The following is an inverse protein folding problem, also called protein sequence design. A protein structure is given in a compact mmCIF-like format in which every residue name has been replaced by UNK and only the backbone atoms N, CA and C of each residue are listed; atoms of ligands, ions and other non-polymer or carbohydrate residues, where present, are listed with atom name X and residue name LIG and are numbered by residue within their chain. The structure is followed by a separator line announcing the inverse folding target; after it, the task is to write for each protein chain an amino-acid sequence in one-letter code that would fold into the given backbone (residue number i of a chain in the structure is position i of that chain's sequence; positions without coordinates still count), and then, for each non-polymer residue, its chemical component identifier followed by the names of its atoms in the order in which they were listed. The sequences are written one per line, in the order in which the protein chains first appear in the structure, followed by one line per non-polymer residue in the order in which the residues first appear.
data_IF_272531858038
#
_entry.id   IF_272531858038
#
_cell.length_a   1.000
_cell.length_b   1.000
_cell.length_c   1.000
_cell.angle_alpha   90.00
_cell.angle_beta   90.00
_cell.angle_gamma   90.00
#
_symmetry.space_group_name_H-M   'P 1'
#
loop_
_entity.id
_entity.type
_entity.pdbx_description
1 polymer ?
#
# COMPACT_ATOMS: atom_id res chain seq x y z
N UNK A 1 -33.56 -5.09 6.34
CA UNK A 1 -33.29 -4.56 4.97
C UNK A 1 -32.46 -5.27 4.14
N UNK A 2 -32.26 -6.25 3.09
CA UNK A 2 -30.84 -6.45 2.31
C UNK A 2 -29.99 -5.43 2.36
N UNK A 3 -28.23 -6.33 2.85
CA UNK A 3 -27.09 -5.33 2.78
C UNK A 3 -27.54 -4.48 1.49
N UNK A 4 -26.91 -2.88 1.33
CA UNK A 4 -26.12 -2.65 0.54
C UNK A 4 -24.52 -3.40 -0.19
N UNK A 5 -24.84 -3.88 -1.48
CA UNK A 5 -23.89 -3.94 -2.28
C UNK A 5 -23.24 -2.64 -2.98
N UNK A 6 -21.49 -2.79 -2.47
CA UNK A 6 -20.72 -1.72 -3.04
C UNK A 6 -19.90 -2.54 -3.97
N UNK A 7 -19.37 -2.38 -5.26
CA UNK A 7 -18.29 -2.91 -5.84
C UNK A 7 -16.91 -2.34 -5.61
N UNK A 8 -16.05 -2.88 -5.11
CA UNK A 8 -15.07 -2.37 -4.99
C UNK A 8 -14.08 -3.16 -6.30
N UNK A 9 -13.28 -1.95 -6.91
CA UNK A 9 -12.63 -1.91 -7.72
C UNK A 9 -10.82 -2.13 -7.67
N UNK A 10 -10.05 -3.26 -7.60
CA UNK A 10 -8.32 -3.16 -6.70
C UNK A 10 -8.08 -4.15 -8.15
N UNK A 11 -6.82 -3.25 -7.96
CA UNK A 11 -5.88 -4.26 -8.86
C UNK A 11 -5.31 -6.23 -8.36
N UNK A 12 -5.23 -5.82 -7.01
CA UNK A 12 -5.09 -7.24 -6.52
C UNK A 12 -5.84 -6.85 -5.31
N UNK A 13 -5.74 -8.57 -4.52
CA UNK A 13 -6.42 -8.49 -3.27
C UNK A 13 -5.51 -9.17 -2.28
N UNK A 14 -4.88 -8.67 -1.16
CA UNK A 14 -3.90 -9.40 -0.78
C UNK A 14 -2.98 -8.85 0.41
N UNK A 15 -2.42 -9.57 1.45
CA UNK A 15 -2.54 -8.49 2.62
C UNK A 15 -0.38 -7.56 2.48
N UNK A 16 0.02 -8.05 1.74
CA UNK A 16 0.87 -7.10 0.83
C UNK A 16 0.82 -6.00 0.05
N UNK A 17 -0.28 -5.64 -0.53
CA UNK A 17 -0.33 -4.71 -1.48
C UNK A 17 -1.39 -3.43 -0.12
N UNK A 18 -0.61 -2.26 0.13
CA UNK A 18 -1.08 -0.94 0.93
C UNK A 18 -2.55 -0.51 0.92
N UNK A 19 -2.90 -0.77 -0.99
CA UNK A 19 -4.38 -0.39 -0.88
C UNK A 19 -4.97 -1.49 -0.63
N UNK A 20 -5.12 -2.68 -0.65
CA UNK A 20 -5.79 -4.02 -0.05
C UNK A 20 -5.68 -3.81 1.04
N UNK A 21 -4.85 -3.66 2.19
CA UNK A 21 -4.26 -4.02 3.37
C UNK A 21 -5.69 -2.78 3.83
N UNK A 22 -5.57 -1.88 3.10
CA UNK A 22 -6.86 -0.87 3.71
C UNK A 22 -7.94 -1.65 3.07
N UNK A 23 -8.31 -1.62 2.17
CA UNK A 23 -9.84 -2.28 1.97
C UNK A 23 -9.96 -3.21 2.66
N UNK A 24 -8.94 -4.35 3.05
CA UNK A 24 -9.54 -5.29 3.79
C UNK A 24 -9.73 -5.05 5.49
N UNK A 25 -8.97 -3.96 5.93
CA UNK A 25 -9.31 -3.29 7.13
C UNK A 25 -10.70 -2.60 7.25
N UNK A 26 -11.07 -2.20 6.37
CA UNK A 26 -12.31 -1.39 6.60
C UNK A 26 -13.12 -3.07 6.34
N UNK A 27 -13.07 -3.59 5.59
CA UNK A 27 -14.03 -5.07 4.86
C UNK A 27 -14.10 -5.68 6.63
N UNK A 28 -12.75 -6.17 7.20
CA UNK A 28 -13.11 -6.83 8.45
C UNK A 28 -14.10 -6.12 9.90
N UNK A 29 -13.31 -4.53 9.62
CA UNK A 29 -14.27 -3.72 10.53
C UNK A 29 -15.24 -3.38 10.74
N UNK A 30 -15.76 -3.24 9.16
CA UNK A 30 -17.78 -3.17 9.34
C UNK A 30 -18.57 -4.11 9.37
N UNK A 31 -20.06 -4.03 9.86
CA UNK A 31 -20.75 -4.59 10.12
C UNK A 31 -21.58 -4.88 8.68
N UNK A 32 -21.87 -6.02 8.21
CA UNK A 32 -21.74 -7.10 7.11
C UNK A 32 -23.74 -7.07 6.94
N UNK A 33 -24.42 -6.79 7.94
CA UNK A 33 -25.44 -6.65 8.24
C UNK A 33 -26.57 -5.47 7.33
N UNK A 34 -25.33 -4.48 7.29
CA UNK A 34 -26.16 -3.33 6.18
C UNK A 34 -24.79 -2.75 5.21
N UNK A 35 -23.82 -3.79 5.10
CA UNK A 35 -23.07 -2.93 3.87
C UNK A 35 -22.45 -4.37 3.57
N UNK A 36 -21.90 -5.41 2.50
CA UNK A 36 -21.21 -5.97 1.78
C UNK A 36 -20.02 -5.33 0.71
N UNK A 37 -19.22 -6.19 0.76
CA UNK A 37 -18.56 -5.65 -0.24
C UNK A 37 -18.36 -7.31 -1.12
N UNK A 38 -18.12 -6.56 -2.66
CA UNK A 38 -17.91 -7.33 -4.00
C UNK A 38 -17.04 -6.78 -4.36
N UNK A 39 -15.78 -7.85 -5.01
CA UNK A 39 -14.48 -7.22 -5.14
C UNK A 39 -14.56 -7.71 -7.24
N UNK A 40 -13.91 -6.83 -8.03
CA UNK A 40 -13.50 -6.93 -9.11
C UNK A 40 -11.90 -6.91 -8.78
N UNK A 41 -11.29 -7.57 -8.85
CA UNK A 41 -10.15 -8.26 -9.17
C UNK A 41 -8.97 -8.08 -10.45
N UNK A 42 -8.15 -7.99 -10.66
CA UNK A 42 -6.72 -8.49 -11.95
C UNK A 42 -5.99 -9.15 -11.53
N UNK A 43 -5.55 -9.96 -10.24
CA UNK A 43 -5.04 -10.97 -9.99
C UNK A 43 -5.84 -12.09 -9.21
N UNK A 44 -5.75 -13.44 -9.48
CA UNK A 44 -6.14 -14.23 -8.55
C UNK A 44 -5.92 -13.98 -7.24
N UNK A 45 -6.37 -14.40 -6.31
CA UNK A 45 -6.60 -14.56 -4.54
C UNK A 45 -6.08 -15.89 -4.24
N UNK A 46 -5.75 -15.43 -2.93
CA UNK A 46 -5.49 -16.64 -2.17
C UNK A 46 -6.47 -17.30 -1.61
N UNK A 47 -6.19 -18.76 -1.69
CA UNK A 47 -7.68 -19.21 -1.40
C UNK A 47 -8.26 -19.39 0.12
N UNK A 48 -7.18 -18.62 1.09
CA UNK A 48 -8.04 -18.76 2.57
C UNK A 48 -8.62 -17.35 2.11
N UNK A 49 -8.18 -16.53 1.95
CA UNK A 49 -8.99 -15.07 1.97
C UNK A 49 -10.19 -14.98 0.99
N UNK A 50 -10.00 -15.76 -0.47
CA UNK A 50 -11.24 -15.86 -0.83
C UNK A 50 -12.47 -16.53 -0.13
N UNK A 51 -12.16 -17.67 0.50
CA UNK A 51 -13.16 -18.34 1.93
C UNK A 51 -13.39 -16.87 2.86
N UNK A 52 -12.60 -16.34 3.07
CA UNK A 52 -12.88 -15.51 4.39
C UNK A 52 -14.16 -14.32 3.73
N UNK A 53 -13.76 -13.75 2.29
CA UNK A 53 -14.66 -13.36 1.98
C UNK A 53 -16.05 -13.39 1.28
N UNK A 54 -16.12 -14.98 1.22
CA UNK A 54 -17.21 -15.90 0.54
C UNK A 54 -18.30 -15.61 1.70
N UNK A 55 -17.91 -16.07 2.83
CA UNK A 55 -18.46 -16.61 4.04
C UNK A 55 -18.85 -15.26 4.79
N UNK A 56 -18.92 -13.88 4.49
CA UNK A 56 -19.47 -12.94 4.65
C UNK A 56 -20.98 -12.32 3.29
N UNK A 57 -20.73 -13.58 2.45
CA UNK A 57 -21.95 -13.26 1.43
C UNK A 57 -21.00 -12.28 0.25
N UNK A 58 -19.42 -12.56 0.43
CA UNK A 58 -19.16 -11.44 -0.58
C UNK A 58 -18.81 -11.82 -2.45
N UNK A 59 -19.15 -11.20 -2.95
CA UNK A 59 -18.77 -11.69 -4.52
C UNK A 59 -16.96 -11.63 -5.01
N UNK A 60 -16.48 -12.38 -5.33
CA UNK A 60 -15.35 -12.08 -6.39
C UNK A 60 -15.12 -12.25 -7.77
N UNK A 61 -15.08 -11.56 -8.50
CA UNK A 61 -15.02 -11.20 -9.98
C UNK A 61 -13.63 -10.56 -11.07
N UNK A 62 -12.90 -11.94 -11.15
CA UNK A 62 -11.91 -11.56 -11.71
C UNK A 62 -11.78 -11.38 -13.48
N UNK A 63 -10.93 -10.10 -13.21
CA UNK A 63 -11.25 -9.53 -14.69
C UNK A 63 -9.98 -9.83 -15.37
N UNK A 64 -9.64 -9.96 -16.52
CA UNK A 64 -8.32 -9.70 -17.71
C UNK A 64 -7.62 -9.01 -16.89
N UNK A 65 -6.10 -9.04 -17.00
CA UNK A 65 -4.98 -8.21 -17.17
C UNK A 65 -4.82 -6.80 -17.27
N UNK A 66 -4.98 -6.00 -16.46
CA UNK A 66 -5.11 -4.05 -17.34
C UNK A 66 -3.30 -4.17 -17.85
N UNK A 67 -3.58 -4.14 -19.04
CA UNK A 67 -2.70 -4.60 -20.06
C UNK A 67 -3.36 -3.84 -21.49
N UNK A 68 -2.53 -3.20 -22.21
CA UNK A 68 -2.57 -2.69 -23.46
C UNK A 68 -3.42 -3.81 -24.29
N UNK A 69 -2.71 -4.91 -24.49
CA UNK A 69 -3.03 -6.50 -25.15
C UNK A 69 -4.32 -6.46 -24.69
N UNK A 70 -5.14 -6.53 -23.74
CA UNK A 70 -6.00 -7.12 -22.97
C UNK A 70 -7.07 -6.50 -22.63
N UNK A 71 -6.86 -4.89 -22.86
CA UNK A 71 -7.73 -3.64 -22.90
C UNK A 71 -9.24 -3.63 -23.68
N UNK A 72 -9.37 -4.64 -25.27
CA UNK A 72 -10.52 -4.81 -25.75
C UNK A 72 -11.39 -5.91 -24.72
N UNK A 73 -10.82 -7.19 -24.36
CA UNK A 73 -11.19 -8.19 -23.85
C UNK A 73 -11.96 -7.48 -22.45
N UNK A 74 -10.90 -6.89 -21.60
CA UNK A 74 -10.95 -6.37 -20.36
C UNK A 74 -12.47 -4.97 -20.36
N UNK A 75 -12.29 -4.23 -21.31
CA UNK A 75 -13.78 -3.55 -22.13
C UNK A 75 -15.15 -4.30 -21.72
N UNK A 76 -14.93 -5.26 -22.79
CA UNK A 76 -15.98 -6.35 -23.08
C UNK A 76 -16.60 -7.09 -21.54
N UNK A 77 -15.90 -7.63 -21.26
CA UNK A 77 -15.96 -8.19 -19.72
C UNK A 77 -17.13 -7.31 -18.86
N UNK A 78 -15.89 -5.62 -18.85
CA UNK A 78 -16.67 -5.19 -17.95
C UNK A 78 -18.20 -4.80 -18.20
N UNK A 79 -18.21 -4.22 -19.92
CA UNK A 79 -19.38 -4.26 -20.33
C UNK A 79 -20.76 -5.46 -19.99
N UNK A 80 -20.46 -6.74 -20.45
CA UNK A 80 -21.25 -7.66 -20.02
C UNK A 80 -20.93 -7.50 -18.47
N UNK A 81 -20.63 -7.61 -17.62
CA UNK A 81 -20.31 -7.52 -15.99
C UNK A 81 -21.31 -6.72 -15.50
N UNK A 82 -21.67 -5.63 -16.38
CA UNK A 82 -22.87 -4.06 -15.68
C UNK A 82 -23.94 -4.78 -16.50
N UNK A 83 -24.29 -4.91 -17.69
CA UNK A 83 -25.42 -5.85 -18.16
C UNK A 83 -26.17 -7.19 -17.20
N UNK A 84 -25.20 -7.80 -16.81
CA UNK A 84 -25.59 -8.77 -15.96
C UNK A 84 -26.23 -8.50 -14.45
N UNK A 85 -25.43 -7.19 -14.18
CA UNK A 85 -25.47 -7.47 -12.98
C UNK A 85 -26.54 -5.65 -12.64
N UNK A 86 -27.10 -5.02 -13.93
CA UNK A 86 -28.14 -3.96 -13.69
C UNK A 86 -29.21 -3.73 -12.56
N UNK A 87 -28.82 -2.59 -11.58
CA UNK A 87 -29.66 -2.22 -10.74
C UNK A 87 -28.91 -3.06 -9.46
N UNK A 88 -27.92 -3.95 -8.83
CA UNK A 88 -27.36 -4.74 -8.06
C UNK A 88 -26.63 -4.23 -7.21
N UNK A 89 -25.56 -2.79 -7.84
CA UNK A 89 -24.41 -2.17 -7.11
C UNK A 89 -25.12 -0.46 -6.82
N UNK A 90 -25.17 -0.09 -5.85
CA UNK A 90 -26.07 1.20 -5.14
C UNK A 90 -24.55 2.00 -5.48
N UNK A 91 -23.33 1.70 -5.61
CA UNK A 91 -22.21 2.00 -5.14
C UNK A 91 -21.08 0.91 -5.92
N UNK A 92 -20.36 2.02 -6.55
CA UNK A 92 -19.12 1.61 -7.31
C UNK A 92 -17.98 2.01 -6.62
N UNK A 93 -17.12 1.35 -5.88
CA UNK A 93 -15.34 2.26 -5.32
C UNK A 93 -14.30 2.03 -6.15
N UNK A 94 -13.66 2.89 -6.80
CA UNK A 94 -12.83 2.58 -7.69
C UNK A 94 -11.26 2.67 -6.78
N UNK A 95 -10.42 2.07 -7.36
CA UNK A 95 -9.09 2.14 -6.48
C UNK A 95 -8.32 2.40 -7.18
N UNK A 96 -8.81 2.53 -8.81
CA UNK A 96 -7.07 1.79 -9.59
C UNK A 96 -8.02 3.29 -10.91
N UNK A 97 -7.24 4.46 -10.47
CA UNK A 97 -7.45 5.79 -11.08
C UNK A 97 -7.14 5.37 -12.71
N UNK A 98 -6.07 5.32 -13.44
CA UNK A 98 -5.88 4.57 -14.50
C UNK A 98 -6.58 3.77 -15.49
N UNK A 99 -7.45 3.11 -14.25
CA UNK A 99 -8.10 2.40 -15.31
C UNK A 99 -9.78 2.86 -15.07
N UNK A 100 -9.88 3.98 -13.99
CA UNK A 100 -11.69 4.44 -13.74
C UNK A 100 -12.35 4.68 -15.14
N UNK A 101 -11.57 5.29 -16.14
CA UNK A 101 -12.26 5.81 -17.49
C UNK A 101 -13.14 4.95 -17.85
N UNK A 102 -12.82 3.29 -17.74
CA UNK A 102 -13.26 2.01 -17.66
C UNK A 102 -14.41 1.58 -16.88
N UNK A 103 -14.28 1.31 -16.33
CA UNK A 103 -15.01 0.79 -15.08
C UNK A 103 -15.89 1.81 -14.85
N UNK A 104 -15.48 3.15 -14.11
CA UNK A 104 -16.65 3.83 -14.06
C UNK A 104 -17.40 4.19 -14.96
N UNK A 105 -16.71 4.47 -16.20
CA UNK A 105 -17.90 4.95 -17.63
C UNK A 105 -18.31 3.27 -17.59
N UNK A 106 -18.71 2.15 -17.36
CA UNK A 106 -19.45 1.25 -17.71
C UNK A 106 -20.71 0.85 -16.21
N UNK A 107 -20.41 1.60 -15.47
CA UNK A 107 -20.62 1.81 -14.06
C UNK A 107 -21.98 3.04 -13.97
N UNK A 108 -21.61 4.23 -15.07
CA UNK A 108 -22.41 5.36 -15.62
C UNK A 108 -23.39 4.64 -16.39
N UNK A 109 -22.61 4.17 -17.15
CA UNK A 109 -23.72 3.55 -18.22
C UNK A 109 -24.42 2.63 -17.82
N UNK A 110 -24.66 1.99 -17.11
CA UNK A 110 -25.82 0.87 -15.98
C UNK A 110 -26.22 1.56 -14.96
N UNK A 111 -26.09 2.86 -14.94
CA UNK A 111 -26.82 3.80 -13.74
C UNK A 111 -26.49 3.75 -12.71
N UNK A 112 -25.51 3.01 -12.45
CA UNK A 112 -24.95 3.38 -10.97
C UNK A 112 -25.29 4.48 -9.82
N UNK A 113 -25.69 4.98 -9.06
CA UNK A 113 -26.05 6.20 -8.86
C UNK A 113 -24.28 6.99 -8.37
N UNK A 114 -24.18 6.18 -7.59
CA UNK A 114 -22.86 6.67 -6.86
C UNK A 114 -21.73 5.98 -7.39
N UNK A 115 -20.90 6.94 -7.90
CA UNK A 115 -18.71 6.52 -8.53
C UNK A 115 -17.77 7.11 -7.79
N UNK A 116 -17.52 6.31 -7.00
CA UNK A 116 -16.01 6.76 -6.12
C UNK A 116 -14.86 6.73 -7.03
N UNK A 117 -14.38 7.69 -6.56
CA UNK A 117 -12.73 7.52 -7.31
C UNK A 117 -12.17 7.65 -6.16
N UNK A 118 -11.13 6.88 -5.16
CA UNK A 118 -10.31 7.26 -4.66
C UNK A 118 -9.01 6.64 -5.07
N UNK A 119 -8.26 8.23 -4.61
CA UNK A 119 -6.57 8.24 -4.45
C UNK A 119 -5.79 8.04 -3.76
N UNK A 120 -4.71 7.02 -4.00
CA UNK A 120 -3.93 5.89 -2.59
C UNK A 120 -2.51 7.19 -3.39
N UNK A 121 -2.34 7.45 -4.11
CA UNK A 121 -0.41 7.88 -4.85
C UNK A 121 -0.60 9.09 -4.60
N UNK A 122 0.59 9.45 -4.45
CA UNK A 122 0.76 11.34 -4.26
C UNK A 122 2.00 11.45 -5.55
N UNK A 123 2.29 10.17 -6.71
CA UNK A 123 3.04 10.70 -7.85
C UNK A 123 3.32 9.07 -8.45
N UNK A 124 3.00 9.83 -9.66
CA UNK A 124 3.10 8.73 -11.09
C UNK A 124 4.32 7.68 -11.53
N UNK A 125 3.79 6.67 -11.92
CA UNK A 125 4.93 5.65 -12.48
C UNK A 125 6.21 6.29 -13.01
N UNK A 126 7.40 5.34 -12.60
CA UNK A 126 8.58 5.82 -12.53
C UNK A 126 8.66 5.66 -14.32
N UNK A 127 8.17 5.01 -15.01
CA UNK A 127 8.30 5.45 -16.45
C UNK A 127 7.62 6.92 -17.04
N UNK A 128 8.14 7.66 -17.76
CA UNK A 128 8.09 8.76 -18.27
C UNK A 128 6.60 8.36 -19.52
N UNK A 129 6.61 7.68 -20.18
CA UNK A 129 5.87 6.85 -21.20
C UNK A 129 4.41 6.52 -20.18
N UNK A 130 4.46 5.55 -18.96
CA UNK A 130 3.51 5.21 -18.40
C UNK A 130 2.77 6.33 -17.66
N UNK A 131 3.79 7.20 -17.17
CA UNK A 131 3.34 8.49 -16.49
C UNK A 131 2.21 9.66 -17.63
N UNK A 132 2.53 10.12 -18.78
CA UNK A 132 1.85 10.61 -19.82
C UNK A 132 0.79 10.04 -19.72
N UNK A 133 0.56 8.75 -20.06
CA UNK A 133 0.04 7.85 -20.36
C UNK A 133 -1.49 8.01 -19.25
N UNK A 134 -0.67 7.51 -18.54
CA UNK A 134 -1.79 7.73 -16.94
C UNK A 134 -2.28 9.12 -16.57
N UNK A 135 -1.35 10.07 -16.78
CA UNK A 135 -2.52 11.53 -16.61
C UNK A 135 -3.29 11.67 -17.54
N UNK A 136 -3.50 11.25 -18.69
CA UNK A 136 -4.84 11.56 -19.65
C UNK A 136 -5.64 10.47 -19.03
N UNK A 137 -5.38 9.26 -18.73
CA UNK A 137 -6.01 8.05 -18.19
C UNK A 137 -6.73 8.31 -17.01
N UNK A 138 -6.43 9.02 -15.92
CA UNK A 138 -6.83 9.87 -14.52
C UNK A 138 -7.67 10.95 -14.94
N UNK A 139 -7.17 11.72 -15.61
CA UNK A 139 -8.37 13.23 -15.81
C UNK A 139 -9.24 12.22 -16.74
N UNK A 140 -9.93 11.69 -17.42
CA UNK A 140 -10.72 11.20 -17.98
C UNK A 140 -11.71 10.37 -17.32
N UNK A 141 -10.33 9.31 -16.49
CA UNK A 141 -11.48 8.85 -15.24
C UNK A 141 -12.19 9.73 -14.15
N UNK A 142 -11.36 10.82 -13.88
CA UNK A 142 -11.79 11.74 -12.98
C UNK A 142 -13.05 12.50 -13.35
N UNK A 143 -13.43 12.02 -14.95
CA UNK A 143 -14.94 12.64 -15.06
C UNK A 143 -15.95 11.76 -15.35
N UNK A 144 -15.25 10.59 -14.76
CA UNK A 144 -16.64 9.32 -14.85
C UNK A 144 -16.56 8.89 -13.33
N UNK A 145 -16.04 9.75 -12.38
CA UNK A 145 -17.13 9.74 -10.95
C UNK A 145 -17.75 11.00 -10.73
N UNK A 146 -18.55 10.75 -9.38
CA UNK A 146 -19.18 11.79 -9.03
C UNK A 146 -18.89 12.21 -7.21
N UNK A 147 -18.11 11.07 -6.63
CA UNK A 147 -17.85 11.19 -5.40
C UNK A 147 -16.07 10.77 -5.66
N UNK A 148 -15.25 11.79 -4.98
CA UNK A 148 -13.75 11.67 -4.50
C UNK A 148 -12.97 11.47 -3.88
N UNK A 149 -13.01 10.56 -3.35
CA UNK A 149 -11.53 10.64 -2.28
C UNK A 149 -10.50 10.31 -2.45
N UNK A 150 -9.57 10.74 -1.26
CA UNK A 150 -8.18 9.99 -0.96
C UNK A 150 -7.93 9.92 0.36
N UNK A 151 -6.57 9.19 -0.18
CA UNK A 151 -5.77 8.99 1.51
C UNK A 151 -5.13 10.39 2.07
N UNK A 152 -4.93 10.94 1.47
CA UNK A 152 -4.43 12.22 1.95
C UNK A 152 -4.55 13.52 0.90
N UNK A 153 -4.04 14.71 1.79
CA UNK A 153 -3.75 16.03 1.05
C UNK A 153 -3.40 15.91 -0.31
N UNK A 154 -2.00 15.54 -0.31
CA UNK A 154 -0.69 14.98 -1.45
C UNK A 154 -1.77 14.09 -2.32
N UNK A 155 -2.16 12.95 -2.35
CA UNK A 155 -3.03 11.78 -2.68
C UNK A 155 -3.81 12.40 -3.57
N UNK A 156 -4.93 13.53 -2.77
CA UNK A 156 -5.72 14.58 -3.50
C UNK A 156 -5.60 15.11 -4.16
N UNK A 157 -4.28 16.12 -3.94
CA UNK A 157 -3.78 17.45 -4.75
C UNK A 157 -2.94 16.55 -6.08
N UNK A 158 -2.48 15.17 -6.00
CA UNK A 158 -1.97 14.36 -7.47
C UNK A 158 -2.99 14.05 -7.98
N UNK A 159 -4.22 13.75 -7.81
CA UNK A 159 -4.95 13.01 -8.80
C UNK A 159 -5.89 14.24 -9.56
N UNK A 160 -6.61 14.85 -8.21
CA UNK A 160 -7.37 16.28 -8.53
C UNK A 160 -7.39 17.11 -9.09
N UNK A 161 -5.52 17.60 -8.96
CA UNK A 161 -5.14 18.58 -8.91
C UNK A 161 -5.36 20.32 -7.65
N UNK A 162 -4.21 20.18 -7.35
CA UNK A 162 -3.91 21.85 -6.34
C UNK A 162 -5.38 22.84 -6.23
N UNK A 163 -5.12 23.14 -7.69
CA UNK A 163 -6.66 23.92 -7.45
C UNK A 163 -7.93 22.94 -8.23
N UNK A 164 -8.51 22.00 -7.68
CA UNK A 164 -9.79 21.28 -7.75
C UNK A 164 -10.91 22.15 -7.24
N UNK A 165 -12.00 22.04 -8.27
CA UNK A 165 -13.12 22.78 -7.11
C UNK A 165 -13.74 21.73 -6.88
N UNK A 166 -13.38 20.10 -6.69
CA UNK A 166 -14.11 19.30 -6.55
C UNK A 166 -14.50 18.97 -5.14
N UNK A 167 -15.27 18.31 -4.12
CA UNK A 167 -15.63 18.25 -2.92
C UNK A 167 -14.76 16.86 -2.39
N UNK A 168 -13.92 17.20 -2.35
CA UNK A 168 -13.16 16.11 -2.29
C UNK A 168 -13.00 15.72 -0.57
N UNK A 169 -13.04 14.14 -0.42
CA UNK A 169 -13.05 13.81 1.19
C UNK A 169 -12.06 13.14 1.34
N UNK A 170 -11.26 13.87 2.48
CA UNK A 170 -9.86 12.95 2.99
C UNK A 170 -10.37 11.53 3.78
N UNK A 171 -9.93 10.11 3.03
CA UNK A 171 -10.29 9.10 4.17
C UNK A 171 -8.87 8.48 4.21
N UNK A 172 -8.79 8.32 5.08
CA UNK A 172 -7.28 8.32 5.48
C UNK A 172 -7.03 6.46 5.84
N UNK A 173 -5.90 6.16 5.42
CA UNK A 173 -5.66 4.72 5.22
C UNK A 173 -5.78 4.15 7.15
N UNK A 174 -6.74 3.15 7.77
CA UNK A 174 -6.84 2.72 8.90
C UNK A 174 -5.88 1.44 9.03
N UNK A 175 -5.63 1.12 10.08
CA UNK A 175 -5.27 -0.41 10.33
C UNK A 175 -6.51 -0.73 11.62
N UNK A 176 -6.14 -2.01 12.05
CA UNK A 176 -6.61 -2.68 13.15
C UNK A 176 -5.03 -2.37 14.24
N UNK A 177 -5.11 -1.74 15.05
CA UNK A 177 -4.21 -1.27 16.08
C UNK A 177 -3.47 -2.55 16.76
N UNK A 178 -4.89 -3.23 17.65
CA UNK A 178 -4.49 -4.37 17.98
C UNK A 178 -3.51 -5.51 17.35
N UNK A 179 -3.64 -5.58 16.25
CA UNK A 179 -2.65 -6.72 15.42
C UNK A 179 -1.22 -6.32 15.65
N UNK A 180 -0.57 -5.28 15.83
CA UNK A 180 0.66 -4.79 16.03
C UNK A 180 1.04 -4.59 17.62
N UNK A 181 0.04 -4.52 18.29
CA UNK A 181 0.53 -4.33 19.85
C UNK A 181 1.93 -5.24 20.23
N UNK A 182 2.62 -4.62 20.76
CA UNK A 182 3.67 -5.45 21.32
C UNK A 182 3.42 -6.94 21.79
N UNK A 183 4.28 -7.96 21.23
CA UNK A 183 4.32 -8.83 21.85
C UNK A 183 5.31 -9.50 21.97
N UNK A 184 6.20 -9.84 23.40
CA UNK A 184 7.26 -10.00 23.75
C UNK A 184 8.02 -11.51 23.42
N UNK A 185 6.81 -13.00 23.33
CA UNK A 185 6.95 -13.89 22.61
C UNK A 185 7.31 -14.06 21.33
N UNK A 186 6.39 -13.05 20.57
CA UNK A 186 6.90 -13.25 18.61
C UNK A 186 8.40 -12.50 18.65
N UNK A 187 8.50 -11.53 19.86
CA UNK A 187 9.78 -10.41 19.85
C UNK A 187 11.02 -12.14 19.83
N UNK A 188 10.84 -12.53 21.26
CA UNK A 188 12.41 -13.56 21.13
C UNK A 188 12.27 -14.36 20.41
N UNK A 189 10.87 -14.73 19.70
CA UNK A 189 10.83 -16.05 19.19
C UNK A 189 11.50 -15.66 17.45
N UNK A 190 11.26 -14.31 16.83
CA UNK A 190 12.01 -14.17 15.88
C UNK A 190 13.62 -13.87 15.68
N UNK A 191 13.58 -13.09 17.07
CA UNK A 191 15.23 -12.47 17.42
C UNK A 191 16.25 -13.60 17.38
N UNK A 192 15.17 -15.00 17.99
CA UNK A 192 16.19 -16.23 18.11
C UNK A 192 15.97 -16.84 16.71
N UNK A 193 15.19 -16.91 16.10
CA UNK A 193 15.04 -17.27 14.72
C UNK A 193 16.09 -16.78 13.59
N UNK A 194 16.11 -15.64 13.65
CA UNK A 194 16.80 -14.49 12.76
C UNK A 194 18.38 -14.23 13.62
N UNK A 195 18.44 -15.33 14.80
CA UNK A 195 20.10 -15.36 14.98
C UNK A 195 20.44 -13.79 15.56
N UNK A 196 19.82 -13.10 15.72
CA UNK A 196 20.42 -11.05 16.23
C UNK A 196 20.31 -10.96 17.42
N UNK A 197 19.78 -11.83 18.41
CA UNK A 197 20.79 -11.33 19.93
C UNK A 197 19.83 -10.57 20.17
N UNK A 198 21.22 -9.52 20.93
CA UNK A 198 20.80 -8.46 21.43
C UNK A 198 20.93 -6.80 20.25
N UNK A 199 21.48 -7.66 19.32
CA UNK A 199 21.73 -6.31 18.41
C UNK A 199 20.87 -5.00 18.05
N UNK A 200 21.12 -3.79 17.54
CA UNK A 200 20.07 -3.17 17.76
C UNK A 200 19.17 -3.61 16.22
N UNK A 201 17.91 -3.97 16.01
CA UNK A 201 17.37 -3.73 14.85
C UNK A 201 17.05 -2.84 14.10
N UNK A 202 16.91 -2.43 12.95
CA UNK A 202 16.53 -1.49 11.88
C UNK A 202 15.77 -1.78 11.19
N UNK A 203 14.43 -1.74 10.61
CA UNK A 203 13.37 -2.51 10.00
C UNK A 203 12.79 -1.59 9.18
N UNK A 204 12.62 -2.42 8.46
CA UNK A 204 12.11 -1.49 6.75
C UNK A 204 10.84 -2.50 6.39
N UNK A 205 9.12 -1.85 5.83
CA UNK A 205 9.10 -3.01 5.35
C UNK A 205 8.09 -2.44 4.11
N UNK A 206 8.66 -3.04 3.17
CA UNK A 206 7.90 -2.45 1.85
C UNK A 206 8.35 -3.67 0.44
N UNK A 207 7.60 -3.47 -0.50
CA UNK A 207 7.98 -3.30 -1.66
C UNK A 207 9.33 -2.92 -2.06
N UNK A 208 10.68 -3.90 -3.16
CA UNK A 208 11.71 -3.70 -3.45
C UNK A 208 11.34 -2.69 -5.07
N UNK A 209 11.32 -1.48 -4.61
CA UNK A 209 10.51 -0.38 -5.94
C UNK A 209 11.72 0.76 -5.42
N UNK A 210 11.53 1.32 -6.31
CA UNK A 210 12.45 3.00 -6.77
C UNK A 210 11.82 3.80 -5.52
N UNK A 211 10.37 3.54 -5.48
CA UNK A 211 9.66 4.52 -4.20
C UNK A 211 10.51 4.20 -3.16
N UNK A 212 10.53 2.90 -2.77
CA UNK A 212 10.96 2.74 -1.16
C UNK A 212 12.20 2.84 -1.19
N UNK A 213 13.24 3.29 -1.78
CA UNK A 213 14.43 3.67 -1.76
C UNK A 213 15.49 2.37 -0.93
N UNK A 214 15.10 1.30 -1.26
CA UNK A 214 16.15 0.52 -0.40
C UNK A 214 17.63 0.78 -0.67
N UNK A 215 18.07 1.57 -1.94
CA UNK A 215 19.74 2.01 -1.75
C UNK A 215 20.15 2.76 -0.72
N UNK A 216 18.91 3.38 -0.37
CA UNK A 216 19.49 4.58 0.72
C UNK A 216 19.11 3.95 2.17
N UNK A 217 18.56 2.97 2.37
CA UNK A 217 18.51 1.91 3.23
C UNK A 217 20.11 1.32 3.80
N UNK A 218 20.62 0.81 2.65
CA UNK A 218 21.83 0.28 2.62
C UNK A 218 23.16 1.40 2.98
N UNK A 219 22.96 2.95 2.53
CA UNK A 219 23.64 3.67 2.52
C UNK A 219 23.66 4.06 4.14
N UNK A 220 22.47 4.24 4.59
CA UNK A 220 22.80 4.32 6.24
C UNK A 220 22.89 3.38 6.83
N UNK A 221 23.22 1.62 6.47
CA UNK A 221 23.32 0.71 7.39
C UNK A 221 24.97 0.79 6.92
N UNK A 222 26.07 1.24 6.04
CA UNK A 222 26.92 1.56 5.80
C UNK A 222 27.81 2.82 6.81
N UNK A 223 27.06 3.80 6.37
CA UNK A 223 27.32 4.79 7.85
C UNK A 223 27.51 4.31 8.88
N UNK A 224 26.09 3.64 9.58
CA UNK A 224 26.10 2.74 10.68
C UNK A 224 27.24 1.71 11.20
N UNK A 225 27.74 1.09 10.52
CA UNK A 225 28.71 0.09 10.08
C UNK A 225 30.28 1.18 10.68
N UNK A 226 30.45 2.06 10.26
CA UNK A 226 31.91 3.17 10.45
C UNK A 226 31.71 3.15 11.91
N UNK A 227 30.41 2.59 12.55
CA UNK A 227 30.51 3.42 14.00
C UNK A 227 30.57 1.80 15.22
N UNK A 228 29.29 1.17 14.18
CA UNK A 228 29.24 -0.49 15.09
C UNK A 228 29.19 -0.99 14.06
N UNK A 229 29.27 -2.86 14.77
CA UNK A 229 29.18 -4.33 13.97
C UNK A 229 27.70 -4.50 14.63
N UNK A 230 27.32 -3.80 15.58
CA UNK A 230 26.60 -4.59 16.51
C UNK A 230 24.98 -3.99 16.16
N UNK A 231 24.33 -4.32 15.01
CA UNK A 231 23.19 -3.89 14.48
C UNK A 231 23.15 -4.87 13.59
N UNK A 232 21.37 -4.82 13.09
CA UNK A 232 20.94 -5.66 11.67
C UNK A 232 20.15 -4.88 11.07
N UNK A 233 20.10 -4.22 10.22
CA UNK A 233 19.36 -3.82 8.82
C UNK A 233 18.15 -4.50 8.36
N UNK A 234 16.95 -4.98 9.14
CA UNK A 234 16.43 -6.13 8.81
C UNK A 234 14.89 -5.39 7.79
N UNK A 235 15.03 -5.92 6.36
CA UNK A 235 14.37 -5.82 5.03
C UNK A 235 12.84 -6.56 5.08
N UNK A 236 12.42 -6.25 4.83
CA UNK A 236 10.94 -7.42 4.65
C UNK A 236 9.93 -6.87 3.81
N UNK A 237 9.89 -7.64 2.54
CA UNK A 237 9.26 -7.34 1.18
C UNK A 237 9.91 -8.54 -0.17
N UNK A 238 9.64 -8.04 -1.23
CA UNK A 238 9.88 -8.73 -2.24
C UNK A 238 9.75 -7.16 -2.98
N UNK A 239 10.07 -7.84 -4.79
CA UNK A 239 10.15 -6.97 -5.56
C UNK A 239 11.80 -6.69 -6.57
N UNK A 240 11.48 -6.01 -7.97
CA UNK A 240 12.59 -5.88 -9.00
C UNK A 240 13.74 -5.29 -8.08
N UNK A 241 13.92 -4.62 -7.37
CA UNK A 241 15.02 -3.97 -7.04
C UNK A 241 15.80 -4.73 -5.83
N UNK A 242 15.48 -5.90 -5.59
CA UNK A 242 16.14 -6.83 -4.74
C UNK A 242 17.45 -7.66 -4.88
N UNK A 243 17.58 -7.80 -6.19
CA UNK A 243 18.88 -8.21 -6.58
C UNK A 243 19.85 -6.96 -6.66
N UNK A 244 19.52 -6.34 -7.08
CA UNK A 244 20.08 -5.16 -7.45
C UNK A 244 20.68 -4.50 -5.63
N UNK A 245 20.20 -4.82 -4.83
CA UNK A 245 20.34 -3.87 -3.51
C UNK A 245 21.26 -5.44 -2.60
N UNK A 246 20.41 -6.55 -2.66
CA UNK A 246 21.48 -7.31 -2.30
C UNK A 246 23.17 -7.55 -2.83
N UNK A 247 23.27 -6.67 -4.09
CA UNK A 247 24.47 -6.54 -5.03
C UNK A 247 25.24 -5.83 -4.27
N UNK A 248 24.35 -4.36 -3.74
CA UNK A 248 25.27 -3.18 -3.08
C UNK A 248 25.41 -3.67 -1.85
N UNK A 249 24.89 -4.49 -0.87
CA UNK A 249 25.28 -4.93 0.20
C UNK A 249 26.44 -5.61 0.45
N UNK A 250 26.57 -6.29 -0.86
CA UNK A 250 27.60 -7.24 -0.92
C UNK A 250 28.79 -6.30 -0.95
N UNK A 251 28.67 -5.09 -1.77
CA UNK A 251 29.64 -4.22 -2.48
C UNK A 251 30.17 -3.48 -1.01
N UNK A 252 29.49 -3.49 -0.43
CA UNK A 252 30.02 -2.64 0.53
C UNK A 252 29.84 -3.82 1.86
N UNK A 253 30.30 -4.86 2.35
CA UNK A 253 30.61 -5.89 3.04
C UNK A 253 29.60 -5.63 4.23
N UNK A 254 28.66 -5.43 4.16
CA UNK A 254 27.34 -5.91 4.71
C UNK A 254 26.24 -6.85 4.87
N UNK A 255 26.97 -8.02 4.64
CA UNK A 255 26.08 -9.37 4.17
C UNK A 255 26.04 -9.65 6.00
N UNK A 256 26.54 -9.59 6.77
CA UNK A 256 26.53 -10.03 8.46
C UNK A 256 25.40 -9.22 9.29
N UNK A 257 24.98 -8.04 8.53
CA UNK A 257 24.57 -6.99 9.18
C UNK A 257 23.04 -6.81 8.29
N UNK A 258 22.96 -7.45 7.14
CA UNK A 258 21.51 -7.45 6.60
C UNK A 258 21.00 -8.49 6.14
N UNK A 259 19.59 -8.48 6.70
CA UNK A 259 18.63 -10.13 6.76
C UNK A 259 17.33 -9.46 5.57
N UNK A 260 17.70 -10.51 4.43
CA UNK A 260 16.30 -10.49 3.93
C UNK A 260 14.92 -11.18 4.02
N UNK A 261 14.32 -10.93 4.51
CA UNK A 261 13.27 -12.03 4.47
C UNK A 261 12.20 -12.62 3.54
N UNK A 262 12.02 -11.77 2.16
CA UNK A 262 11.42 -11.54 1.42
C UNK A 262 10.12 -11.48 1.93
N UNK A 263 8.71 -11.80 1.06
CA UNK A 263 7.19 -11.73 0.86
C UNK A 263 7.11 -12.68 2.06
N UNK A 264 6.13 -12.20 3.27
CA UNK A 264 5.97 -13.06 4.44
C UNK A 264 4.49 -12.86 4.66
N UNK A 265 3.99 -13.75 5.15
CA UNK A 265 2.46 -13.41 5.44
C UNK A 265 1.58 -12.64 6.67
N UNK A 266 2.73 -12.59 7.77
CA UNK A 266 2.13 -11.61 8.80
C UNK A 266 3.49 -10.78 8.94
N UNK A 267 3.36 -9.65 8.65
CA UNK A 267 4.53 -8.73 8.34
C UNK A 267 4.38 -7.92 9.85
N UNK A 268 3.10 -7.91 10.64
CA UNK A 268 3.13 -7.47 12.00
C UNK A 268 3.78 -8.18 12.92
N UNK A 269 4.16 -9.48 12.49
CA UNK A 269 5.16 -9.82 13.60
C UNK A 269 6.78 -9.51 13.29
N UNK A 270 7.02 -9.07 12.05
CA UNK A 270 8.19 -8.83 11.89
C UNK A 270 8.51 -7.07 12.54
N UNK A 271 7.32 -6.65 12.67
CA UNK A 271 7.79 -5.07 13.87
C UNK A 271 7.79 -5.43 15.21
N UNK A 272 7.33 -6.67 15.58
CA UNK A 272 7.35 -6.84 17.30
C UNK A 272 9.83 -7.06 17.60
N UNK A 273 10.62 -7.41 16.41
CA UNK A 273 11.80 -8.05 16.02
C UNK A 273 12.82 -6.46 16.35
N UNK A 274 11.95 -5.25 15.42
CA UNK A 274 12.21 -4.07 15.23
C UNK A 274 12.57 -3.22 17.08
N UNK A 275 13.60 -2.37 16.72
CA UNK A 275 13.71 -1.51 17.91
C UNK A 275 13.85 0.25 17.41
N UNK A 276 13.84 0.09 15.76
CA UNK A 276 13.46 1.69 14.96
C UNK A 276 12.79 1.06 13.36
N UNK A 277 11.74 1.75 13.32
CA UNK A 277 11.55 1.74 11.57
C UNK A 277 11.69 2.87 11.08
N UNK A 278 12.56 2.20 9.48
CA UNK A 278 12.81 3.59 8.46
C UNK A 278 11.69 3.50 7.37
N UNK A 279 11.54 4.95 7.18
CA UNK A 279 11.09 4.93 6.04
C UNK A 279 11.56 6.48 5.15
N UNK A 280 12.87 5.85 4.19
CA UNK A 280 13.43 6.79 3.35
C UNK A 280 12.73 6.98 2.60
N UNK A 281 11.48 6.61 1.97
CA UNK A 281 10.72 6.67 0.61
C UNK A 281 10.56 8.39 -0.37
N UNK A 282 11.21 7.94 -1.52
CA UNK A 282 10.77 9.12 -2.05
C UNK A 282 9.43 9.94 -2.03
N UNK A 283 8.58 8.87 -2.15
CA UNK A 283 6.84 9.88 -2.22
C UNK A 283 6.03 8.53 -1.93
N UNK A 284 4.68 9.25 -1.00
CA UNK A 284 3.85 8.01 -0.48
C UNK A 284 2.72 9.10 -0.33
N UNK A 285 1.14 8.43 -0.83
CA UNK A 285 0.23 8.68 -0.57
C UNK A 285 0.03 9.36 0.87
N UNK A 286 -0.42 7.87 1.69
CA UNK A 286 -0.10 7.72 3.47
C UNK A 286 0.20 6.39 3.44
N UNK A 287 1.55 6.36 3.84
CA UNK A 287 2.30 4.67 3.70
C UNK A 287 1.29 3.83 5.33
N UNK A 288 0.57 3.03 5.00
CA UNK A 288 0.37 2.25 6.15
C UNK A 288 1.41 1.68 6.55
N UNK A 289 2.28 1.23 5.92
CA UNK A 289 3.66 0.74 6.67
C UNK A 289 3.96 1.49 8.08
N UNK A 290 4.03 2.93 7.89
CA UNK A 290 4.19 3.99 9.21
C UNK A 290 3.50 3.66 9.83
N UNK A 291 2.07 4.09 9.68
CA UNK A 291 1.06 3.88 10.61
C UNK A 291 1.10 2.32 11.59
N UNK A 292 1.17 1.37 11.04
CA UNK A 292 1.54 0.24 11.33
C UNK A 292 2.86 0.10 12.69
N UNK A 293 3.67 0.53 12.15
CA UNK A 293 5.31 0.61 12.62
C UNK A 293 5.27 1.73 14.08
N UNK A 294 3.86 2.77 13.74
CA UNK A 294 3.51 3.56 14.78
C UNK A 294 2.49 2.87 15.91
N UNK A 295 1.90 2.26 15.43
CA UNK A 295 0.98 1.06 16.39
C UNK A 295 1.24 0.27 16.96
N UNK A 296 2.89 -0.48 16.30
CA UNK A 296 3.64 -1.12 17.08
C UNK A 296 4.63 -0.72 18.67
N UNK A 297 4.47 0.40 18.61
CA UNK A 297 4.96 1.27 19.10
C UNK A 297 6.82 1.65 19.15
N UNK A 298 6.88 1.74 17.84
CA UNK A 298 8.84 1.65 17.23
C UNK A 298 8.47 3.28 16.93
N UNK A 299 9.66 3.93 17.56
CA UNK A 299 10.34 5.63 16.82
C UNK A 299 10.60 4.83 15.59
N UNK A 300 10.04 5.78 15.08
CA UNK A 300 10.30 6.35 13.07
C UNK A 300 10.95 7.31 12.89
N UNK A 301 12.21 6.77 11.92
CA UNK A 301 12.74 7.72 11.12
C UNK A 301 11.68 7.76 9.46
N UNK A 302 11.74 9.01 9.25
CA UNK A 302 10.31 8.79 7.85
C UNK A 302 11.03 9.94 7.19
N UNK A 303 11.40 9.86 5.91
CA UNK A 303 11.51 10.78 4.97
C UNK A 303 10.69 12.11 4.92
N UNK A 304 11.32 13.32 4.75
CA UNK A 304 10.28 14.54 4.90
C UNK A 304 9.92 14.67 3.45
N UNK A 305 9.55 13.99 2.17
CA UNK A 305 9.19 13.68 0.66
C UNK A 305 7.66 12.82 1.17
N UNK A 306 7.58 12.36 2.37
CA UNK A 306 6.37 12.04 2.86
C UNK A 306 5.25 12.96 4.04
N UNK A 307 4.18 13.00 3.40
CA UNK A 307 3.42 13.84 3.66
C UNK A 307 3.28 13.91 5.49
N UNK A 308 3.14 14.82 5.83
CA UNK A 308 3.01 15.09 7.51
C UNK A 308 1.93 14.64 8.15
N UNK A 309 1.38 14.13 7.32
CA UNK A 309 -0.45 13.68 8.28
C UNK A 309 -0.11 12.34 8.39
N UNK A 310 1.27 11.31 8.28
CA UNK A 310 1.66 9.96 8.44
C UNK A 310 2.19 10.41 10.12
N UNK A 311 2.41 11.51 11.04
CA UNK A 311 3.02 11.69 12.07
C UNK A 311 1.72 11.42 12.81
N UNK A 312 1.70 10.15 13.69
CA UNK A 312 0.61 10.19 14.63
C UNK A 312 1.22 9.95 15.94
N UNK A 313 2.27 10.03 16.25
CA UNK A 313 2.75 9.36 17.66
C UNK A 313 4.12 10.61 17.69
N UNK A 314 4.48 11.09 18.63
CA UNK A 314 5.64 11.91 19.37
C UNK A 314 6.92 11.08 18.68
N UNK A 315 7.19 9.47 18.31
CA UNK A 315 8.44 9.22 18.42
C UNK A 315 8.31 9.09 16.78
N UNK A 316 7.87 9.78 15.98
CA UNK A 316 7.87 10.18 14.34
C UNK A 316 9.39 11.15 14.27
N UNK A 317 10.22 10.84 14.36
CA UNK A 317 11.01 12.00 13.43
C UNK A 317 11.25 12.15 11.90
N UNK A 318 11.31 13.17 11.17
CA UNK A 318 11.45 13.46 9.87
C UNK A 318 12.66 14.08 9.26
N UNK A 319 13.37 13.14 8.46
CA UNK A 319 14.92 13.43 8.05
C UNK A 319 14.76 13.77 6.45
N UNK A 320 15.62 14.27 5.96
CA UNK A 320 16.03 14.66 4.61
C UNK A 320 16.70 13.45 3.78
N UNK A 321 16.54 12.75 2.68
CA UNK A 321 17.29 11.88 1.89
C UNK A 321 18.44 12.06 0.92
N UNK A 322 18.89 13.73 1.59
CA UNK A 322 20.39 13.69 0.96
C UNK A 322 21.62 13.05 1.71
N UNK A 323 21.24 12.52 3.24
CA UNK A 323 22.77 12.58 4.00
C UNK A 323 22.09 11.35 4.87
N UNK A 324 22.84 10.09 4.45
CA UNK A 324 22.69 9.12 5.28
C UNK A 324 23.36 9.13 6.58
N UNK A 325 24.59 9.33 6.76
CA UNK A 325 25.01 9.66 7.61
C UNK A 325 24.08 10.61 8.68
N UNK A 326 23.24 11.56 8.78
CA UNK A 326 22.20 11.72 9.36
C UNK A 326 21.22 10.99 9.68
N UNK A 327 20.73 10.41 9.19
CA UNK A 327 19.86 8.98 9.68
C UNK A 327 20.50 8.16 10.38
N UNK A 328 22.09 7.52 10.23
CA UNK A 328 22.79 6.83 10.88
C UNK A 328 23.24 7.11 12.24
N UNK A 329 23.27 8.93 12.76
CA UNK A 329 23.39 9.67 13.69
C UNK A 329 21.95 9.61 14.71
N UNK A 330 21.39 9.61 14.27
CA UNK A 330 19.95 9.47 14.98
C UNK A 330 19.29 8.47 16.07
#
# INVERSE_FOLDING_TARGET
MEPIRVLQVVEMLNENSGVSSVVLNYYRNMTHDRCVFDFIVHAPLDAELQKELEQTGSHIYQMPELSGKNMPRYKKELRKFFAEHEGTYKIVHGHLPNAAVFYLGEAKHAGVPFRILHSHNSCGSDSMVKRIRNFFLNHMGVSKANLYFACSGCAAEYLYGKNSKKQIRIWNNAIEPQRFSFELQTREMLRSQYQVGDRLVIGHVGRFAEQKNHRFLVEIAAGLKEQTDDFILLLVGEGKLRPETEKRVRKLGLEGNVIFTGAVKNPQDYYQMMDVFLLPSLYEGLPVVAVEAQAAGLPCLIADTVTEEVVLTDQVRRLPIQNAAEWANE
#
